data_IF_030368180904
#
_entry.id   IF_030368180904
#
_cell.length_a   1.000
_cell.length_b   1.000
_cell.length_c   1.000
_cell.angle_alpha   90.00
_cell.angle_beta   90.00
_cell.angle_gamma   90.00
#
_symmetry.space_group_name_H-M   'P 1'
#
loop_
_entity.id
_entity.type
_entity.pdbx_description
1 polymer ?
#
# COMPACT_ATOMS: atom_id res chain seq x y z
N UNK A 1 -48.65 -56.02 4.48
CA UNK A 1 -47.21 -56.10 4.63
C UNK A 1 -46.98 -54.79 3.75
N UNK A 2 -46.00 -54.47 4.49
CA UNK A 2 -45.15 -53.06 4.28
C UNK A 2 -44.65 -52.94 3.01
N UNK A 3 -44.34 -51.82 2.18
CA UNK A 3 -43.57 -51.06 1.18
C UNK A 3 -42.15 -51.52 1.06
N UNK A 4 -41.66 -51.72 -0.31
CA UNK A 4 -40.57 -51.26 -0.78
C UNK A 4 -40.71 -50.76 -2.26
N UNK A 5 -39.98 -49.42 -2.26
CA UNK A 5 -38.54 -49.00 -2.37
C UNK A 5 -38.58 -47.26 -2.73
N UNK A 6 -37.77 -47.09 -1.75
CA UNK A 6 -37.78 -45.49 -2.31
C UNK A 6 -36.40 -45.32 -3.01
N UNK A 7 -36.65 -43.61 -4.12
CA UNK A 7 -35.59 -43.22 -5.01
C UNK A 7 -34.37 -42.91 -3.70
N UNK A 8 -32.79 -42.80 -4.44
CA UNK A 8 -32.13 -41.78 -4.31
C UNK A 8 -31.29 -42.21 -5.60
N UNK A 9 -30.58 -41.09 -6.44
CA UNK A 9 -29.42 -41.00 -6.84
C UNK A 9 -29.46 -39.56 -6.68
N UNK A 10 -27.64 -39.41 -6.04
CA UNK A 10 -27.46 -38.34 -5.80
C UNK A 10 -26.25 -38.29 -6.53
N UNK A 11 -26.05 -37.41 -8.15
CA UNK A 11 -24.81 -37.26 -8.43
C UNK A 11 -24.23 -35.43 -7.75
N UNK A 12 -23.41 -35.37 -7.11
CA UNK A 12 -22.51 -34.34 -6.48
C UNK A 12 -21.28 -34.29 -7.06
N UNK A 13 -21.19 -33.48 -8.31
CA UNK A 13 -20.16 -33.13 -9.31
C UNK A 13 -19.49 -32.24 -8.35
N UNK A 14 -18.33 -31.91 -7.61
CA UNK A 14 -17.96 -30.99 -6.77
C UNK A 14 -16.50 -30.78 -7.09
N UNK A 15 -16.39 -29.35 -7.87
CA UNK A 15 -15.27 -28.74 -8.88
C UNK A 15 -14.88 -28.16 -7.54
N UNK A 16 -13.96 -28.52 -6.91
CA UNK A 16 -13.31 -27.73 -6.20
C UNK A 16 -11.85 -26.76 -6.99
N UNK A 17 -12.55 -25.52 -7.36
CA UNK A 17 -11.09 -24.63 -7.76
C UNK A 17 -10.77 -24.21 -6.80
N UNK A 18 -9.31 -24.29 -6.51
CA UNK A 18 -8.44 -23.56 -5.87
C UNK A 18 -8.23 -22.22 -6.19
N UNK A 19 -9.22 -21.48 -5.18
CA UNK A 19 -8.98 -19.78 -5.55
C UNK A 19 -7.30 -19.63 -4.69
N UNK A 20 -6.45 -18.94 -5.66
CA UNK A 20 -5.21 -18.74 -5.07
C UNK A 20 -5.45 -17.58 -4.12
N UNK A 21 -5.47 -17.45 -3.04
CA UNK A 21 -5.50 -16.56 -1.58
C UNK A 21 -4.21 -15.58 -2.22
N UNK A 22 -4.49 -14.20 -2.19
CA UNK A 22 -3.39 -13.35 -2.18
C UNK A 22 -3.13 -12.89 -0.49
N UNK A 23 -2.04 -13.46 -0.35
CA UNK A 23 -1.14 -13.50 0.98
C UNK A 23 -1.59 -11.54 1.47
N UNK A 24 -2.29 -11.52 2.64
CA UNK A 24 -2.16 -9.83 3.24
C UNK A 24 -0.79 -9.74 3.62
N UNK A 25 -0.29 -8.40 3.48
CA UNK A 25 1.00 -7.97 4.41
C UNK A 25 1.14 -6.74 4.36
N UNK A 26 1.28 -6.08 5.45
CA UNK A 26 1.85 -4.88 5.92
C UNK A 26 2.95 -4.21 6.47
N UNK A 27 3.44 -3.01 6.39
CA UNK A 27 4.58 -2.33 6.92
C UNK A 27 4.41 -1.00 7.66
N UNK A 28 5.30 -1.41 8.82
CA UNK A 28 4.72 -0.08 10.12
C UNK A 28 6.40 0.45 9.63
N UNK A 29 5.66 1.61 9.51
CA UNK A 29 7.03 2.51 9.36
C UNK A 29 7.36 3.48 10.89
N UNK A 30 6.76 3.28 11.73
CA UNK A 30 6.90 3.82 13.04
C UNK A 30 8.62 3.52 13.87
N UNK A 31 9.45 4.24 14.10
CA UNK A 31 10.30 3.63 15.28
C UNK A 31 9.85 3.52 16.73
N UNK A 32 10.32 2.21 17.32
CA UNK A 32 10.26 2.26 18.41
C UNK A 32 10.67 3.47 19.68
N UNK A 33 11.45 4.43 19.29
CA UNK A 33 11.83 5.09 20.32
C UNK A 33 11.53 6.54 20.10
N UNK A 34 11.20 7.15 21.09
CA UNK A 34 10.56 9.05 20.81
C UNK A 34 12.13 9.38 20.57
N UNK A 35 11.73 10.24 19.73
CA UNK A 35 12.75 11.24 19.46
C UNK A 35 13.81 10.56 17.82
N UNK A 36 13.75 9.44 17.58
CA UNK A 36 14.48 9.36 16.15
C UNK A 36 13.99 10.29 15.03
N UNK A 37 14.57 11.17 15.42
CA UNK A 37 14.60 12.33 14.08
C UNK A 37 15.64 12.39 13.00
N UNK A 38 16.18 11.23 12.20
CA UNK A 38 17.25 11.62 11.47
C UNK A 38 16.54 10.40 10.03
N UNK A 39 16.74 11.74 8.90
CA UNK A 39 17.14 11.50 7.57
C UNK A 39 18.75 10.36 7.86
N UNK A 40 18.59 8.77 7.39
CA UNK A 40 19.73 8.15 7.78
C UNK A 40 20.70 8.41 6.62
N UNK A 41 21.50 9.51 7.41
CA UNK A 41 23.17 9.23 6.29
C UNK A 41 23.94 7.95 6.08
N UNK A 42 22.98 7.28 6.24
CA UNK A 42 23.71 5.94 5.64
C UNK A 42 22.68 5.66 4.57
N UNK A 43 21.62 5.72 4.18
CA UNK A 43 20.54 5.75 3.41
C UNK A 43 20.44 7.15 1.96
N UNK A 44 20.95 8.32 2.83
CA UNK A 44 20.42 9.74 2.28
C UNK A 44 19.25 9.91 2.06
N UNK A 45 17.96 9.65 2.93
CA UNK A 45 16.90 9.40 3.08
C UNK A 45 16.56 8.32 2.02
N UNK A 46 17.08 7.64 1.57
CA UNK A 46 16.21 6.10 0.49
C UNK A 46 15.94 5.52 1.46
N UNK A 47 14.80 4.71 2.24
CA UNK A 47 14.55 3.94 2.98
C UNK A 47 13.70 2.70 1.87
N UNK A 48 14.00 1.89 2.76
CA UNK A 48 13.37 0.33 2.40
C UNK A 48 12.91 -0.19 3.66
N UNK A 49 11.63 -0.69 3.28
CA UNK A 49 11.03 -1.93 4.70
C UNK A 49 10.44 -2.92 3.79
N UNK A 50 10.76 -3.61 4.91
CA UNK A 50 10.43 -5.39 4.64
C UNK A 50 9.01 -5.53 5.02
N UNK A 51 8.09 -5.91 4.71
CA UNK A 51 6.82 -6.29 5.43
C UNK A 51 6.42 -7.36 6.23
N UNK A 52 5.50 -7.77 6.84
CA UNK A 52 5.12 -9.06 8.10
C UNK A 52 5.36 -10.33 6.91
N UNK A 53 5.57 -10.41 6.21
CA UNK A 53 5.49 -11.47 5.60
C UNK A 53 7.29 -12.08 5.37
N UNK A 54 8.20 -10.99 5.46
CA UNK A 54 9.73 -10.91 5.63
C UNK A 54 10.39 -11.15 4.38
N UNK A 55 9.38 -11.16 3.26
CA UNK A 55 9.56 -11.19 1.81
C UNK A 55 9.35 -10.15 1.06
N UNK A 56 8.24 -9.59 0.92
CA UNK A 56 8.28 -8.59 0.18
C UNK A 56 8.94 -7.09 0.87
N UNK A 57 9.49 -6.24 -0.58
CA UNK A 57 10.09 -5.36 0.06
C UNK A 57 9.28 -4.15 -0.63
N UNK A 58 9.48 -2.79 0.02
CA UNK A 58 8.82 -1.69 -0.75
C UNK A 58 10.02 -0.59 -0.53
N UNK A 59 10.58 0.30 -1.41
CA UNK A 59 11.45 1.17 -1.84
C UNK A 59 10.79 2.67 -1.67
N UNK A 60 10.67 3.57 -0.55
CA UNK A 60 10.37 5.01 -0.50
C UNK A 60 11.22 5.89 -1.01
N UNK A 61 10.61 6.86 -1.65
CA UNK A 61 11.22 8.20 -2.38
C UNK A 61 10.08 9.28 -1.85
N UNK A 62 10.64 10.73 -1.65
CA UNK A 62 9.98 11.96 -1.35
C UNK A 62 9.98 12.64 -2.57
N UNK A 63 8.87 13.67 -2.53
CA UNK A 63 8.64 14.31 -3.52
C UNK A 63 7.77 15.73 -3.16
N UNK A 64 8.14 16.61 -3.60
CA UNK A 64 7.26 18.06 -3.03
C UNK A 64 6.70 18.58 -4.48
N UNK A 65 5.72 18.96 -4.92
CA UNK A 65 5.31 20.51 -5.73
C UNK A 65 4.53 20.96 -5.05
N UNK A 66 5.14 22.44 -5.45
CA UNK A 66 4.74 23.60 -5.47
C UNK A 66 3.08 24.12 -5.54
N UNK A 67 2.39 24.37 -4.47
CA UNK A 67 0.89 24.48 -4.13
C UNK A 67 0.40 25.50 -5.37
N UNK A 68 1.24 26.50 -6.15
CA UNK A 68 0.67 27.48 -6.22
C UNK A 68 2.17 27.42 -7.60
N UNK A 69 1.20 27.97 -8.77
CA UNK A 69 2.15 27.88 -10.06
C UNK A 69 2.75 26.68 -11.24
N UNK A 70 3.67 27.12 -11.73
CA UNK A 70 3.78 26.13 -13.25
C UNK A 70 5.08 25.15 -12.62
N UNK A 71 5.76 25.21 -11.81
CA UNK A 71 6.77 24.65 -11.04
C UNK A 71 6.91 23.09 -10.91
N UNK A 72 7.91 22.25 -11.22
CA UNK A 72 7.50 20.68 -11.75
C UNK A 72 7.62 20.43 -10.13
N UNK A 73 7.48 19.00 -9.79
CA UNK A 73 7.65 17.68 -8.90
C UNK A 73 9.25 17.91 -8.71
N UNK A 74 9.63 17.87 -7.83
CA UNK A 74 11.01 17.87 -6.91
C UNK A 74 11.27 16.76 -6.41
N UNK A 75 12.52 15.94 -6.59
CA UNK A 75 12.61 14.68 -5.94
C UNK A 75 13.48 15.64 -4.66
N UNK A 76 12.49 15.11 -3.88
CA UNK A 76 13.51 15.55 -2.00
C UNK A 76 13.57 14.51 -1.07
N UNK A 77 13.72 13.52 -1.87
CA UNK A 77 14.27 12.03 -1.12
C UNK A 77 14.85 12.12 0.17
N UNK A 78 16.33 13.13 0.13
CA UNK A 78 17.39 13.47 1.21
C UNK A 78 16.55 13.86 2.14
N UNK A 79 15.33 14.25 2.03
CA UNK A 79 14.66 14.55 3.37
C UNK A 79 13.75 13.86 3.84
N UNK A 80 13.67 12.84 3.70
CA UNK A 80 12.57 11.45 3.79
C UNK A 80 13.40 11.04 4.98
N UNK A 81 12.57 11.36 6.38
CA UNK A 81 12.68 10.26 7.24
C UNK A 81 11.59 9.50 7.62
N UNK A 82 11.25 8.77 9.45
CA UNK A 82 10.52 8.51 10.18
C UNK A 82 10.83 8.67 11.45
N UNK A 83 9.68 8.56 12.05
CA UNK A 83 10.08 8.78 13.43
C UNK A 83 9.03 7.43 14.53
N UNK A 84 8.45 7.98 15.51
CA UNK A 84 7.44 6.89 16.49
C UNK A 84 6.09 7.10 16.01
N UNK A 85 5.96 7.90 15.12
CA UNK A 85 4.15 8.32 14.69
C UNK A 85 4.33 7.67 12.71
N UNK A 86 5.54 7.54 12.23
CA UNK A 86 5.73 7.40 10.77
C UNK A 86 6.61 8.30 9.64
N UNK A 87 6.33 8.04 8.83
CA UNK A 87 6.90 8.41 7.59
C UNK A 87 6.84 10.36 7.69
N UNK A 88 7.58 10.94 7.61
CA UNK A 88 7.88 12.73 7.56
C UNK A 88 8.91 12.83 6.42
N UNK A 89 8.46 14.03 6.00
CA UNK A 89 10.04 14.81 5.15
C UNK A 89 10.27 16.05 5.89
N UNK A 90 11.45 16.30 5.67
CA UNK A 90 12.36 17.20 6.53
C UNK A 90 12.78 18.11 5.92
N UNK A 91 11.70 19.54 5.55
CA UNK A 91 12.39 20.30 4.74
C UNK A 91 13.11 21.47 5.66
N UNK A 92 13.26 21.25 6.81
CA UNK A 92 14.05 22.28 8.24
C UNK A 92 15.76 22.52 7.59
N UNK A 93 16.15 21.16 7.14
CA UNK A 93 17.37 21.41 6.57
C UNK A 93 18.73 20.88 7.36
N UNK A 94 18.07 19.02 7.81
CA UNK A 94 19.15 18.48 7.63
C UNK A 94 20.01 17.84 6.70
N UNK A 95 21.19 18.72 6.06
CA UNK A 95 21.95 17.49 5.55
C UNK A 95 22.41 16.60 5.97
N UNK A 96 22.51 15.57 5.07
CA UNK A 96 22.96 14.15 5.42
C UNK A 96 24.14 13.64 6.09
N UNK A 97 25.02 15.09 6.20
CA UNK A 97 26.19 15.44 7.06
C UNK A 97 25.80 15.48 8.84
N UNK A 98 24.74 15.79 8.86
CA UNK A 98 23.89 15.93 10.40
C UNK A 98 24.61 17.33 10.88
N UNK A 99 25.43 18.19 9.95
CA UNK A 99 25.66 19.55 10.48
C UNK A 99 25.00 20.25 10.22
N UNK A 100 23.96 20.45 11.69
CA UNK A 100 23.11 20.87 11.86
C UNK A 100 22.34 22.67 11.47
N UNK A 101 21.09 22.97 10.82
CA UNK A 101 20.37 23.94 11.68
C UNK A 101 19.20 23.77 12.10
N UNK A 102 18.30 23.73 12.42
CA UNK A 102 16.67 23.46 12.22
C UNK A 102 16.34 22.52 13.41
N UNK A 103 17.08 22.49 14.71
CA UNK A 103 15.60 22.24 15.76
C UNK A 103 14.58 23.22 16.00
N UNK A 104 13.56 23.24 15.27
CA UNK A 104 12.74 23.72 15.96
C UNK A 104 11.57 22.98 16.32
N UNK A 105 12.35 22.62 17.97
CA UNK A 105 11.61 22.25 18.85
C UNK A 105 10.27 21.62 18.99
N UNK A 106 9.55 21.11 18.87
CA UNK A 106 7.98 20.32 18.45
C UNK A 106 7.62 19.73 17.50
N UNK A 107 7.45 18.07 17.08
CA UNK A 107 6.87 17.14 16.52
C UNK A 107 6.81 17.83 14.89
N UNK A 108 7.46 18.93 14.45
CA UNK A 108 6.86 19.74 13.16
C UNK A 108 7.17 19.71 12.11
N UNK A 109 7.54 17.58 12.03
CA UNK A 109 7.80 17.27 10.67
C UNK A 109 6.68 16.60 10.21
N UNK A 110 5.99 17.04 9.01
CA UNK A 110 4.86 15.96 8.48
C UNK A 110 5.01 16.03 7.18
N UNK A 111 4.56 14.94 6.30
CA UNK A 111 3.61 15.12 4.93
C UNK A 111 3.11 16.36 5.15
N UNK A 112 3.14 17.57 4.48
CA UNK A 112 1.85 18.75 4.59
C UNK A 112 1.63 18.86 3.07
N UNK A 113 1.22 20.14 2.70
CA UNK A 113 0.26 20.66 1.98
C UNK A 113 0.06 22.43 2.09
N UNK A 114 1.41 22.70 3.14
CA UNK A 114 1.05 23.79 3.60
C UNK A 114 2.58 24.64 2.87
N UNK A 115 2.25 24.74 1.72
CA UNK A 115 2.95 25.70 0.49
C UNK A 115 3.63 25.12 -0.35
N UNK A 116 3.98 23.46 -0.21
CA UNK A 116 3.96 22.60 -1.22
C UNK A 116 3.70 21.00 -1.17
N UNK A 117 2.56 20.73 -1.81
CA UNK A 117 1.88 19.18 -2.16
C UNK A 117 3.43 18.08 -1.48
N UNK A 118 3.14 17.45 -0.48
CA UNK A 118 4.04 16.87 -0.38
C UNK A 118 3.72 15.00 -0.36
N UNK A 119 4.49 14.37 -0.89
CA UNK A 119 3.85 12.86 -0.94
C UNK A 119 5.18 11.76 -0.82
N UNK A 120 4.84 10.57 -0.72
CA UNK A 120 5.86 9.65 -0.68
C UNK A 120 5.24 8.41 -1.51
N UNK A 121 6.14 8.25 -2.52
CA UNK A 121 6.42 7.24 -3.27
C UNK A 121 6.59 5.41 -2.79
N UNK A 122 5.59 4.84 -2.53
CA UNK A 122 6.37 3.23 -2.44
C UNK A 122 6.09 2.54 -3.74
N UNK A 123 7.56 1.88 -3.86
CA UNK A 123 7.94 1.01 -5.09
C UNK A 123 8.07 -0.36 -4.54
N UNK A 124 7.08 -1.00 -5.24
CA UNK A 124 6.93 -2.63 -4.82
C UNK A 124 7.91 -3.28 -5.92
N UNK A 125 8.45 -3.00 -7.19
CA UNK A 125 9.13 -3.54 -7.91
C UNK A 125 8.48 -3.92 -9.00
N UNK A 126 8.88 -5.31 -8.95
CA UNK A 126 8.50 -6.17 -9.89
C UNK A 126 6.99 -6.90 -9.22
N UNK A 127 6.92 -6.65 -7.89
CA UNK A 127 5.47 -6.75 -7.64
C UNK A 127 4.04 -5.94 -7.49
N UNK A 128 3.11 -7.09 -8.35
CA UNK A 128 2.21 -6.22 -8.09
C UNK A 128 1.32 -6.32 -6.87
N UNK A 129 1.38 -4.89 -5.77
CA UNK A 129 0.77 -4.52 -4.80
C UNK A 129 -1.33 -4.03 -4.77
N UNK A 130 -1.98 -4.79 -4.31
CA UNK A 130 -3.10 -3.81 -3.90
C UNK A 130 -3.10 -3.24 -2.46
N UNK A 131 -2.73 -2.15 -2.34
CA UNK A 131 -3.11 -1.07 -1.15
C UNK A 131 -4.55 -1.11 -0.84
N UNK A 132 -4.78 -1.65 0.34
CA UNK A 132 -6.07 -1.82 0.71
C UNK A 132 -6.32 -0.76 2.13
N UNK A 133 -5.53 -0.23 2.86
CA UNK A 133 -5.68 0.49 4.13
C UNK A 133 -4.27 1.69 4.02
N UNK A 134 -4.32 2.64 5.09
CA UNK A 134 -2.88 3.36 5.12
C UNK A 134 -3.55 3.76 6.73
N UNK A 135 -2.37 3.85 7.70
CA UNK A 135 -2.28 4.47 9.03
C UNK A 135 -1.81 5.44 8.64
N UNK A 136 -2.40 6.59 9.74
CA UNK A 136 -1.97 7.71 9.96
C UNK A 136 -1.37 7.61 11.55
N UNK A 137 -0.38 7.83 11.70
CA UNK A 137 0.24 7.93 13.06
C UNK A 137 0.38 9.38 14.17
N UNK A 138 0.12 10.22 13.44
CA UNK A 138 0.04 11.74 13.82
C UNK A 138 -0.47 12.49 12.84
N UNK A 139 -1.44 13.47 13.16
CA UNK A 139 -1.61 14.42 12.36
C UNK A 139 -1.57 15.90 13.16
N UNK A 140 -2.01 17.14 12.29
CA UNK A 140 -2.09 18.30 13.19
C UNK A 140 -2.85 19.11 12.16
N UNK A 141 -3.67 20.20 13.01
CA UNK A 141 -4.51 20.56 11.97
C UNK A 141 -6.09 19.71 11.24
N UNK A 142 -5.48 19.74 10.22
CA UNK A 142 -6.18 18.78 9.34
C UNK A 142 -5.43 17.31 8.92
N UNK A 143 -5.87 16.62 8.17
CA UNK A 143 -5.44 15.37 7.77
C UNK A 143 -5.77 14.70 6.32
N UNK A 144 -7.17 15.71 5.65
CA UNK A 144 -7.04 15.13 4.37
C UNK A 144 -5.61 14.21 3.79
N UNK A 145 -6.12 12.98 2.59
CA UNK A 145 -5.09 12.70 2.22
C UNK A 145 -5.59 12.01 0.56
N UNK A 146 -4.32 12.06 0.02
CA UNK A 146 -4.65 11.58 -1.73
C UNK A 146 -3.92 10.84 -1.71
N UNK A 147 -4.43 9.90 -2.29
CA UNK A 147 -3.97 8.39 -2.80
C UNK A 147 -3.91 8.10 -4.03
N UNK A 148 -2.50 7.48 -4.53
CA UNK A 148 -2.87 7.29 -6.23
C UNK A 148 -2.01 6.18 -6.88
N UNK A 149 -2.15 5.45 -7.32
CA UNK A 149 -1.61 4.21 -8.22
C UNK A 149 -0.75 4.38 -9.67
N UNK A 150 0.02 4.17 -9.40
CA UNK A 150 0.83 3.72 -11.20
C UNK A 150 -0.26 2.71 -11.96
N UNK A 151 -1.15 3.10 -13.29
CA UNK A 151 -1.77 2.45 -13.93
C UNK A 151 -1.10 2.36 -15.61
N UNK A 152 0.08 2.43 -15.70
CA UNK A 152 0.88 2.74 -16.99
C UNK A 152 -0.31 2.22 -18.04
N UNK A 153 0.07 2.96 -19.30
CA UNK A 153 -0.18 2.54 -20.84
C UNK A 153 1.28 2.51 -21.42
N UNK A 154 0.82 1.54 -22.46
CA UNK A 154 1.72 1.44 -23.30
C UNK A 154 2.67 3.11 -23.97
N UNK A 155 2.37 3.97 -23.86
CA UNK A 155 2.97 5.04 -23.62
C UNK A 155 3.11 5.60 -22.48
N UNK A 156 2.65 5.39 -21.60
CA UNK A 156 2.90 5.93 -20.10
C UNK A 156 4.80 6.17 -19.89
N UNK A 157 5.64 6.52 -19.38
CA UNK A 157 6.65 7.29 -18.97
C UNK A 157 7.03 6.52 -17.74
N UNK A 158 8.13 5.81 -17.15
CA UNK A 158 8.61 5.42 -16.13
C UNK A 158 7.75 5.88 -14.72
N UNK A 159 7.14 4.72 -13.64
CA UNK A 159 6.55 5.72 -12.67
C UNK A 159 7.63 6.49 -11.83
N UNK A 160 8.68 6.20 -11.76
CA UNK A 160 9.82 7.01 -11.00
C UNK A 160 10.25 8.55 -11.79
N UNK A 161 9.88 8.39 -13.23
CA UNK A 161 9.85 9.86 -13.95
C UNK A 161 8.66 10.82 -14.30
N UNK A 162 8.78 11.16 -12.27
CA UNK A 162 7.65 12.14 -11.96
C UNK A 162 8.56 13.60 -11.84
N UNK A 163 9.49 13.53 -11.76
CA UNK A 163 10.57 14.67 -11.63
C UNK A 163 10.27 15.68 -12.83
N UNK A 164 10.26 16.84 -12.78
CA UNK A 164 10.14 17.62 -13.72
C UNK A 164 8.29 17.59 -14.52
N UNK A 165 7.33 17.10 -13.89
CA UNK A 165 5.93 16.92 -14.56
C UNK A 165 5.15 17.90 -13.27
N UNK A 166 4.21 18.23 -13.83
CA UNK A 166 3.30 19.24 -12.83
C UNK A 166 2.53 18.31 -11.95
N UNK A 167 1.65 18.72 -11.40
CA UNK A 167 1.28 17.70 -10.59
C UNK A 167 -0.24 17.69 -10.94
N UNK A 168 -0.92 18.55 -11.62
CA UNK A 168 -1.82 17.84 -12.44
C UNK A 168 -1.76 17.40 -13.81
N UNK A 169 -0.47 16.99 -14.28
CA UNK A 169 0.24 16.30 -15.29
C UNK A 169 -0.04 14.83 -14.95
N UNK A 170 0.27 14.28 -13.89
CA UNK A 170 0.37 13.08 -13.62
C UNK A 170 -0.73 11.71 -14.02
N UNK A 171 -2.39 12.32 -14.30
CA UNK A 171 -2.63 11.46 -14.55
C UNK A 171 -2.61 10.93 -16.31
N UNK A 172 -1.76 11.76 -16.93
CA UNK A 172 -1.01 12.18 -18.43
C UNK A 172 -0.15 11.69 -18.51
N UNK A 173 1.09 10.91 -17.22
CA UNK A 173 2.08 10.04 -17.54
C UNK A 173 1.53 8.57 -17.09
N UNK A 174 0.30 8.67 -16.39
CA UNK A 174 -0.09 6.94 -15.91
C UNK A 174 -0.59 6.91 -14.65
N UNK A 175 -0.31 8.05 -14.08
CA UNK A 175 -1.38 7.99 -12.50
C UNK A 175 -2.74 8.23 -12.60
N UNK A 176 -3.38 7.25 -12.01
CA UNK A 176 -4.69 7.46 -11.42
C UNK A 176 -4.58 7.87 -9.79
N UNK A 177 -5.87 8.80 -9.79
CA UNK A 177 -6.34 9.13 -8.56
C UNK A 177 -7.41 7.92 -7.96
N UNK A 178 -6.93 6.89 -6.70
CA UNK A 178 -7.93 6.07 -6.20
C UNK A 178 -8.78 6.65 -5.27
N UNK A 179 -8.06 7.46 -4.45
CA UNK A 179 -9.18 8.22 -3.64
C UNK A 179 -8.39 9.71 -2.64
N UNK A 180 -9.35 10.60 -2.50
CA UNK A 180 -9.15 11.40 -1.64
C UNK A 180 -10.07 10.69 -0.32
N UNK A 181 -9.36 11.11 0.90
CA UNK A 181 -9.65 11.02 2.37
C UNK A 181 -9.86 12.22 2.94
N UNK A 182 -11.26 12.40 3.53
CA UNK A 182 -11.17 13.76 3.82
C UNK A 182 -11.56 12.82 5.40
N UNK A 183 -10.20 13.80 6.56
CA UNK A 183 -9.77 14.28 7.70
C UNK A 183 -10.34 12.82 8.68
N UNK A 184 -9.30 11.28 7.95
CA UNK A 184 -9.56 10.47 8.48
C UNK A 184 -8.67 10.64 9.71
N UNK A 185 -8.14 11.12 10.72
CA UNK A 185 -7.40 11.62 11.74
C UNK A 185 -6.66 10.34 11.69
N UNK A 186 -6.64 9.90 13.17
CA UNK A 186 -5.35 9.09 13.54
C UNK A 186 -6.06 7.37 13.47
N UNK A 187 -4.73 6.50 13.12
CA UNK A 187 -5.58 5.22 12.95
C UNK A 187 -5.67 4.75 11.42
N UNK A 188 -6.36 3.34 10.95
CA UNK A 188 -6.35 2.52 9.41
C UNK A 188 -7.39 3.40 9.30
N UNK A 189 -6.94 3.72 8.31
CA UNK A 189 -7.99 4.28 7.06
C UNK A 189 -8.30 3.21 5.64
N UNK A 190 -8.95 2.79 5.00
CA UNK A 190 -9.32 1.92 4.23
C UNK A 190 -9.49 3.32 2.97
N UNK A 191 -8.52 2.54 2.15
CA UNK A 191 -8.11 3.19 0.71
C UNK A 191 -9.21 3.10 0.13
N UNK A 192 -10.22 2.05 -0.03
CA UNK A 192 -11.21 2.00 -0.70
C UNK A 192 -12.42 1.73 -0.30
N UNK A 193 -13.38 2.34 -0.39
CA UNK A 193 -14.73 1.78 0.34
C UNK A 193 -15.56 1.10 -0.59
N UNK A 194 -15.07 0.51 -2.31
CA UNK A 194 -15.84 -0.06 -2.68
C UNK A 194 -15.49 -1.19 -3.09
N UNK A 195 -14.18 -1.86 -2.46
CA UNK A 195 -14.16 -3.25 -2.14
C UNK A 195 -13.18 -3.81 -3.78
N UNK A 196 -12.97 -2.74 -4.97
CA UNK A 196 -12.32 -3.44 -5.89
C UNK A 196 -10.91 -2.88 -5.58
N UNK A 197 -9.93 -4.51 -5.73
CA UNK A 197 -8.66 -4.43 -5.79
C UNK A 197 -8.04 -3.54 -7.21
N UNK A 198 -7.00 -2.45 -6.77
CA UNK A 198 -6.09 -1.86 -7.15
C UNK A 198 -5.01 -2.39 -7.73
N UNK A 199 -4.24 -2.73 -8.48
CA UNK A 199 -3.26 -3.66 -8.27
C UNK A 199 -1.85 -2.52 -8.94
N UNK A 200 -0.91 -2.68 -8.24
CA UNK A 200 0.17 -1.27 -9.01
C UNK A 200 1.20 -1.91 -8.32
N UNK A 201 2.82 -1.59 -8.94
CA UNK A 201 3.36 -2.01 -8.32
C UNK A 201 4.35 -0.55 -8.06
N UNK A 202 3.83 0.42 -8.18
CA UNK A 202 3.90 1.84 -7.53
C UNK A 202 2.41 2.89 -7.29
N UNK A 203 2.63 3.05 -5.55
CA UNK A 203 1.54 3.63 -5.13
C UNK A 203 2.00 5.47 -4.27
N UNK A 204 1.50 6.26 -4.66
CA UNK A 204 1.48 7.66 -3.82
C UNK A 204 0.88 7.98 -2.85
N UNK A 205 0.87 8.21 -1.73
CA UNK A 205 0.28 9.10 -0.69
C UNK A 205 0.62 9.95 -0.31
N UNK A 206 0.12 10.87 0.14
CA UNK A 206 0.92 12.33 0.27
C UNK A 206 -0.85 12.95 1.02
N UNK A 207 -0.27 14.39 1.52
CA UNK A 207 -1.22 15.22 1.93
C UNK A 207 -2.30 15.63 0.78
N UNK A 208 -3.19 16.44 0.93
CA UNK A 208 -4.22 16.96 0.61
C UNK A 208 -3.79 17.10 -1.32
N UNK A 209 -3.96 16.82 -2.60
CA UNK A 209 -3.11 16.78 -3.40
C UNK A 209 -4.19 17.43 -4.31
N UNK A 210 -5.42 18.73 -3.83
CA UNK A 210 -6.25 19.37 -4.86
C UNK A 210 -5.34 19.48 -6.92
N UNK A 211 -4.38 19.40 -6.97
CA UNK A 211 -4.54 19.50 -8.47
C UNK A 211 -4.47 18.33 -9.20
N UNK A 212 -4.19 17.04 -8.66
CA UNK A 212 -4.08 15.98 -9.38
C UNK A 212 -5.83 15.75 -10.17
N UNK A 213 -6.76 16.48 -9.83
CA UNK A 213 -7.75 16.24 -10.40
C UNK A 213 -9.08 15.03 -9.22
N UNK A 214 -10.32 14.74 -9.74
CA UNK A 214 -11.48 14.05 -9.19
C UNK A 214 -10.70 12.29 -8.91
N UNK A 215 -10.83 11.76 -7.72
CA UNK A 215 -10.99 10.36 -7.38
C UNK A 215 -11.81 9.87 -5.58
N UNK A 216 -12.49 9.56 -5.24
CA UNK A 216 -13.23 9.06 -4.29
C UNK A 216 -13.90 10.16 -3.59
N UNK A 217 -13.64 10.93 -2.31
CA UNK A 217 -14.72 12.23 -1.89
C UNK A 217 -14.09 13.70 -2.40
N UNK A 218 -15.02 14.36 -2.88
CA UNK A 218 -14.46 15.51 -3.24
C UNK A 218 -14.27 16.44 -1.66
N UNK A 219 -13.00 16.83 -1.83
CA UNK A 219 -12.45 17.62 -0.85
C UNK A 219 -12.67 19.26 -1.25
N UNK A 220 -13.39 19.74 -0.60
CA UNK A 220 -13.46 21.16 -0.50
C UNK A 220 -12.99 22.29 0.72
N UNK A 221 -11.48 21.94 1.07
CA UNK A 221 -10.78 22.17 2.40
C UNK A 221 -9.69 23.56 1.69
N UNK A 222 -9.59 24.75 2.60
CA UNK A 222 -8.62 25.30 2.85
C UNK A 222 -7.58 25.25 3.57
N UNK A 223 -7.74 24.25 4.72
CA UNK A 223 -6.99 24.44 6.14
C UNK A 223 -5.37 23.63 5.28
N UNK A 224 -4.37 23.30 5.92
CA UNK A 224 -3.73 23.03 5.55
C UNK A 224 -3.63 21.46 6.25
N UNK A 225 -3.40 20.27 5.46
CA UNK A 225 -3.22 19.15 6.00
C UNK A 225 -1.82 18.52 6.71
N UNK A 226 -1.47 17.80 7.38
CA UNK A 226 -0.02 17.90 8.07
C UNK A 226 -0.07 16.42 8.92
N UNK A 227 0.27 15.33 8.03
CA UNK A 227 0.34 14.21 8.64
C UNK A 227 1.34 12.87 8.46
N UNK A 228 1.76 12.33 9.06
CA UNK A 228 2.69 10.79 9.23
C UNK A 228 2.23 9.66 8.74
N UNK A 229 2.62 9.05 7.74
CA UNK A 229 1.84 8.06 7.78
C UNK A 229 2.90 6.91 8.52
N UNK A 230 1.61 5.74 9.12
CA UNK A 230 2.35 5.12 10.30
C UNK A 230 2.64 3.36 9.67
N UNK A 231 1.70 3.55 8.57
CA UNK A 231 1.86 1.76 7.51
C UNK A 231 1.31 1.96 6.69
N UNK A 232 1.10 0.86 5.69
CA UNK A 232 0.20 0.45 4.55
C UNK A 232 0.27 -1.31 4.97
N UNK A 233 -1.32 -1.78 4.58
CA UNK A 233 -1.91 -2.57 4.41
C UNK A 233 -2.73 -3.30 3.24
N UNK A 234 -2.34 -4.05 2.62
CA UNK A 234 -2.76 -4.43 1.36
C UNK A 234 -2.72 -6.30 1.16
N UNK A 235 -2.69 -6.41 -0.09
CA UNK A 235 -2.23 -7.65 -0.68
C UNK A 235 -1.27 -7.54 -2.00
N UNK A 236 -0.57 -8.63 -1.64
CA UNK A 236 0.69 -8.94 -3.43
C UNK A 236 -0.44 -10.14 -3.88
N UNK A 237 0.10 -9.71 -5.10
CA UNK A 237 -0.58 -10.95 -6.00
C UNK A 237 0.47 -11.98 -6.10
N UNK A 238 0.27 -13.20 -5.68
CA UNK A 238 1.22 -14.74 -5.84
C UNK A 238 1.58 -14.79 -7.62
N UNK A 239 2.36 -13.61 -8.42
CA UNK A 239 2.17 -14.21 -9.88
C UNK A 239 2.47 -16.60 -9.47
N UNK A 240 2.00 -17.20 -9.66
CA UNK A 240 2.21 -18.63 -9.71
C UNK A 240 3.59 -18.26 -10.60
N UNK A 241 4.89 -18.90 -9.64
CA UNK A 241 5.93 -19.52 -10.82
C UNK A 241 5.69 -19.51 -12.16
N UNK A 242 5.52 -19.12 -13.69
CA UNK A 242 5.73 -19.30 -14.62
C UNK A 242 5.76 -20.93 -14.61
N UNK A 243 5.00 -21.66 -14.36
CA UNK A 243 5.56 -22.71 -14.92
C UNK A 243 4.77 -23.89 -13.90
N UNK A 244 4.52 -23.56 -12.89
CA UNK A 244 3.46 -24.62 -11.79
C UNK A 244 2.28 -24.88 -11.80
N UNK A 245 1.54 -25.42 -12.45
CA UNK A 245 0.49 -25.74 -13.01
C UNK A 245 0.04 -26.51 -11.35
N UNK A 246 -1.42 -25.76 -10.97
CA UNK A 246 -2.44 -25.92 -9.34
C UNK A 246 -2.27 -27.25 -9.74
N UNK A 247 -1.55 -27.77 -8.13
CA UNK A 247 -1.21 -29.09 -8.36
C UNK A 247 -2.64 -29.75 -7.99
N UNK A 248 -2.87 -31.01 -9.17
CA UNK A 248 -4.01 -31.73 -9.32
C UNK A 248 -4.69 -31.92 -8.48
N UNK A 249 -6.39 -31.63 -8.10
CA UNK A 249 -6.89 -31.97 -7.03
C UNK A 249 -6.80 -33.10 -6.84
N UNK A 250 -6.57 -34.48 -7.50
CA UNK A 250 -6.06 -35.80 -7.19
C UNK A 250 -5.10 -35.67 -5.59
N UNK A 251 -4.04 -34.60 -5.76
CA UNK A 251 -3.68 -34.89 -4.21
C UNK A 251 -4.55 -35.14 -2.78
N UNK A 252 -5.59 -34.00 -3.26
CA UNK A 252 -6.51 -34.11 -2.11
C UNK A 252 -7.15 -35.51 -2.55
N UNK A 253 -8.24 -35.55 -3.82
CA UNK A 253 -8.97 -37.33 -3.56
C UNK A 253 -8.26 -38.05 -3.23
N UNK A 254 -7.02 -38.22 -3.82
CA UNK A 254 -5.93 -39.59 -3.19
C UNK A 254 -6.16 -39.12 -1.66
N UNK A 255 -5.95 -38.56 -0.99
CA UNK A 255 -5.86 -38.41 0.52
C UNK A 255 -7.14 -38.53 0.86
N UNK A 256 -8.48 -37.87 0.55
CA UNK A 256 -9.82 -38.16 1.33
C UNK A 256 -9.77 -39.94 0.49
N UNK A 257 -9.52 -40.27 -0.58
CA UNK A 257 -9.37 -41.49 -0.51
C UNK A 257 -9.23 -42.44 0.35
N UNK A 258 -8.03 -42.50 0.73
CA UNK A 258 -6.72 -43.29 1.84
C UNK A 258 -7.70 -42.66 3.02
N UNK A 259 -8.39 -42.01 3.26
CA UNK A 259 -9.29 -41.71 4.53
C UNK A 259 -10.77 -42.40 4.33
N UNK A 260 -11.14 -42.50 3.57
CA UNK A 260 -12.39 -43.39 3.03
C UNK A 260 -11.67 -45.00 3.60
N UNK A 261 -10.42 -45.39 2.98
CA UNK A 261 -10.61 -46.55 2.63
C UNK A 261 -9.85 -47.07 3.86
N UNK A 262 -9.25 -46.13 4.71
CA UNK A 262 -9.26 -46.65 6.14
C UNK A 262 -10.01 -46.62 7.21
N UNK A 263 -11.48 -45.95 6.84
CA UNK A 263 -12.09 -46.09 7.59
C UNK A 263 -12.94 -47.45 7.47
N UNK A 264 -13.02 -48.11 6.04
CA UNK A 264 -13.26 -49.09 5.79
C UNK A 264 -13.25 -50.31 6.33
N UNK A 265 -11.69 -49.93 6.85
CA UNK A 265 -11.10 -51.79 7.51
C UNK A 265 -11.52 -51.50 9.34
N UNK A 266 -12.46 -50.49 9.81
CA UNK A 266 -12.79 -50.86 11.05
C UNK A 266 -14.38 -51.14 11.21
N UNK A 267 -14.68 -51.66 10.25
CA UNK A 267 -16.02 -52.23 10.25
C UNK A 267 -16.55 -53.43 10.13
N UNK A 268 -15.21 -54.71 10.23
CA UNK A 268 -15.65 -56.00 10.43
C UNK A 268 -14.31 -56.47 11.77
N UNK A 269 -15.63 -56.84 12.74
CA UNK A 269 -15.22 -57.18 13.88
C UNK A 269 -16.21 -56.63 15.26
N UNK A 270 -17.31 -57.23 15.17
CA UNK A 270 -18.59 -57.81 16.17
C UNK A 270 -19.61 -58.18 15.77
#
# INVERSE_FOLDING_TARGET
MKNINSKIGLCALLAVTSLAANASVSWNFKTSSNGDYRVSSSTAGTYQFTASDSATVTRLSAWSAPVSGSSPINNVTGLLAHNQFGLVIDQDGYGADGSGYGNSGSDSHAIDNGGNYEMVMFDFGANEFSLEAFDIGWYSNDSDVTVMAYQATPTSPSAESIGGVSLAGLPANGWSVISHHSNPGTGNESVNSNLNSVYSSYWIIGAYMSAVGSGGQSIGDNSWDAIKIGGITGSTRSTPPTGDVPEPGTLLLTALGLVFIARKKFVVKS
#
